data_IF_986396261418
#
_entry.id   IF_986396261418
#
_cell.length_a   1.000
_cell.length_b   1.000
_cell.length_c   1.000
_cell.angle_alpha   90.00
_cell.angle_beta   90.00
_cell.angle_gamma   90.00
#
_symmetry.space_group_name_H-M   'P 1'
#
loop_
_entity.id
_entity.type
_entity.pdbx_description
1 polymer ?
#
# COMPACT_ATOMS: atom_id res chain seq x y z
N UNK A 1 -1.97 -0.92 -2.36
CA UNK A 1 -0.21 -0.41 -2.39
C UNK A 1 -0.18 -1.15 -4.20
N UNK A 2 0.42 0.04 -4.43
CA UNK A 2 0.58 -0.14 -5.81
C UNK A 2 2.11 0.90 -6.04
N UNK A 3 2.77 0.57 -6.94
CA UNK A 3 4.14 1.04 -6.90
C UNK A 3 5.71 0.35 -5.65
N UNK A 4 5.59 -1.06 -6.40
CA UNK A 4 6.50 -1.40 -5.75
C UNK A 4 8.32 -0.71 -5.72
N UNK A 5 9.11 -0.37 -4.70
CA UNK A 5 10.30 -0.52 -4.95
C UNK A 5 11.01 -1.25 -5.91
N UNK A 6 11.48 -1.24 -6.39
CA UNK A 6 12.26 -2.05 -7.31
C UNK A 6 13.70 -1.01 -8.27
N UNK A 7 15.01 -1.94 -7.11
CA UNK A 7 16.45 -1.16 -7.34
C UNK A 7 17.09 -1.50 -8.55
N UNK A 8 16.45 -1.73 -9.69
CA UNK A 8 16.78 -2.02 -11.02
C UNK A 8 16.08 -1.32 -12.22
N UNK A 9 16.55 -1.05 -13.11
CA UNK A 9 15.67 -0.40 -14.42
C UNK A 9 14.60 -0.85 -14.34
N UNK A 10 13.24 -0.48 -14.98
CA UNK A 10 12.24 -0.91 -15.06
C UNK A 10 11.98 -2.25 -16.45
N UNK A 11 13.33 -1.86 -17.40
CA UNK A 11 12.91 -2.60 -18.77
C UNK A 11 13.55 -4.02 -18.01
N UNK A 12 14.97 -3.63 -17.52
CA UNK A 12 15.94 -5.15 -16.96
C UNK A 12 14.61 -5.96 -15.93
N UNK A 13 14.16 -5.12 -15.01
CA UNK A 13 12.76 -5.84 -14.30
C UNK A 13 12.11 -6.71 -14.96
N UNK A 14 11.17 -5.87 -16.16
CA UNK A 14 10.07 -6.81 -17.00
C UNK A 14 11.21 -7.35 -17.41
N UNK A 15 11.96 -7.53 -18.09
CA UNK A 15 12.40 -8.96 -18.89
C UNK A 15 12.64 -10.01 -18.10
N UNK A 16 13.30 -10.28 -17.20
CA UNK A 16 13.37 -10.71 -15.82
C UNK A 16 12.59 -11.47 -15.57
N UNK A 17 11.29 -10.62 -15.39
CA UNK A 17 10.44 -11.33 -14.85
C UNK A 17 9.17 -12.15 -15.70
N UNK A 18 9.10 -11.42 -17.03
CA UNK A 18 8.30 -12.42 -18.32
C UNK A 18 9.30 -13.51 -18.58
N UNK A 19 10.94 -13.58 -18.50
CA UNK A 19 11.23 -14.84 -18.90
C UNK A 19 10.89 -16.05 -17.35
N UNK A 20 11.33 -15.19 -16.02
CA UNK A 20 10.86 -16.21 -15.10
C UNK A 20 9.37 -16.64 -15.16
N UNK A 21 8.23 -16.03 -15.64
CA UNK A 21 6.77 -16.32 -16.01
C UNK A 21 6.98 -17.36 -16.49
N UNK A 22 7.58 -17.64 -17.57
CA UNK A 22 7.62 -18.76 -18.70
C UNK A 22 8.26 -20.17 -17.72
N UNK A 23 8.93 -20.15 -16.87
CA UNK A 23 9.24 -21.02 -15.86
C UNK A 23 9.09 -21.18 -14.57
N UNK A 24 7.62 -22.33 -14.34
CA UNK A 24 7.31 -22.47 -13.03
C UNK A 24 8.34 -22.57 -12.21
N UNK A 25 9.03 -23.30 -11.95
CA UNK A 25 10.35 -23.20 -10.82
C UNK A 25 10.28 -21.99 -10.55
N UNK A 26 10.84 -20.78 -11.52
CA UNK A 26 11.21 -19.41 -10.86
C UNK A 26 9.79 -18.30 -10.70
N UNK A 27 9.06 -18.63 -11.37
CA UNK A 27 7.84 -18.32 -11.90
C UNK A 27 7.54 -18.72 -9.94
N UNK A 28 7.00 -19.07 -9.65
CA UNK A 28 6.45 -19.59 -8.21
C UNK A 28 7.19 -19.70 -7.21
N UNK A 29 8.54 -19.32 -7.02
CA UNK A 29 9.77 -18.94 -6.62
C UNK A 29 9.99 -17.88 -5.76
N UNK A 30 10.39 -17.68 -4.63
CA UNK A 30 10.79 -16.15 -4.20
C UNK A 30 11.90 -15.31 -5.11
N UNK A 31 11.52 -14.42 -5.28
CA UNK A 31 12.52 -13.26 -5.99
C UNK A 31 13.62 -13.15 -5.46
N UNK A 32 14.57 -12.47 -6.43
CA UNK A 32 15.65 -12.48 -5.66
C UNK A 32 16.22 -11.55 -4.42
N UNK A 33 16.37 -11.71 -3.38
CA UNK A 33 16.49 -10.92 -1.83
C UNK A 33 15.53 -11.27 -1.09
N UNK A 34 14.26 -11.67 -1.38
CA UNK A 34 13.64 -12.12 -0.62
C UNK A 34 13.24 -13.68 -0.46
N UNK A 35 12.53 -14.15 0.14
CA UNK A 35 12.79 -15.64 0.68
C UNK A 35 11.04 -15.81 1.95
N UNK A 36 11.62 -17.27 2.14
CA UNK A 36 10.47 -17.63 3.15
C UNK A 36 10.65 -16.69 4.95
N UNK A 37 9.75 -16.62 4.99
CA UNK A 37 9.29 -15.84 6.56
C UNK A 37 10.38 -15.65 7.17
N UNK A 38 10.79 -14.93 8.04
CA UNK A 38 12.07 -14.85 8.95
C UNK A 38 11.50 -13.56 10.08
N UNK A 39 11.40 -14.24 11.63
CA UNK A 39 11.46 -12.77 12.26
C UNK A 39 12.99 -11.79 12.55
N UNK A 40 12.56 -10.37 11.61
CA UNK A 40 14.03 -9.78 11.82
C UNK A 40 14.16 -9.26 13.20
N UNK A 41 15.21 -8.82 13.76
CA UNK A 41 15.23 -8.05 14.75
C UNK A 41 14.59 -6.65 14.46
N UNK A 42 13.95 -5.67 15.67
CA UNK A 42 13.37 -4.98 15.67
C UNK A 42 13.95 -3.44 15.14
N UNK A 43 15.31 -3.52 15.23
CA UNK A 43 16.15 -2.33 15.11
C UNK A 43 16.25 -2.07 13.39
N UNK A 44 16.17 -3.43 12.66
CA UNK A 44 16.68 -3.30 11.28
C UNK A 44 15.05 -3.49 11.00
N UNK A 45 13.92 -3.30 11.58
CA UNK A 45 12.85 -3.49 11.15
C UNK A 45 12.43 -1.88 10.02
N UNK A 46 11.38 -2.03 8.83
CA UNK A 46 11.08 -0.89 7.90
C UNK A 46 9.66 -0.67 8.64
N UNK A 47 8.70 -1.36 8.86
CA UNK A 47 7.63 -1.24 9.04
C UNK A 47 6.76 -0.47 9.83
N UNK A 48 7.08 -0.83 11.11
CA UNK A 48 6.74 0.03 11.90
C UNK A 48 7.94 0.98 13.34
N UNK A 49 7.71 1.91 13.82
CA UNK A 49 8.38 2.45 15.08
C UNK A 49 7.55 1.92 16.64
N UNK A 50 6.70 1.00 16.48
CA UNK A 50 6.11 0.41 17.97
C UNK A 50 6.66 -0.92 18.27
N UNK A 51 7.29 -1.01 18.67
CA UNK A 51 7.52 -2.34 19.51
C UNK A 51 6.68 -3.12 19.93
N UNK A 52 5.81 -2.56 20.30
CA UNK A 52 4.53 -3.40 20.99
C UNK A 52 3.56 -4.05 19.79
N UNK A 53 3.41 -3.08 18.94
CA UNK A 53 3.04 -4.03 17.97
C UNK A 53 3.83 -4.83 17.12
N UNK A 54 4.78 -4.48 16.73
CA UNK A 54 5.55 -5.13 16.02
C UNK A 54 6.06 -6.86 16.69
N UNK A 55 6.21 -6.68 18.04
CA UNK A 55 6.23 -7.94 18.96
C UNK A 55 4.94 -8.79 18.93
N UNK A 56 3.82 -7.82 18.54
CA UNK A 56 2.19 -8.93 18.33
C UNK A 56 2.13 -9.18 17.11
N UNK A 57 2.77 -8.60 16.21
CA UNK A 57 2.81 -9.18 14.45
C UNK A 57 3.32 -10.00 14.67
N UNK A 58 4.91 -10.70 15.24
CA UNK A 58 5.61 -11.61 15.23
C UNK A 58 5.03 -12.45 15.80
N UNK A 59 3.85 -12.61 17.18
CA UNK A 59 3.52 -13.56 17.80
C UNK A 59 2.21 -14.56 16.92
N UNK A 60 1.70 -13.19 16.37
CA UNK A 60 0.81 -13.82 15.40
C UNK A 60 1.13 -15.20 14.02
N UNK A 61 2.49 -15.16 13.87
CA UNK A 61 3.00 -16.13 12.74
C UNK A 61 3.88 -16.98 14.19
N UNK A 62 4.08 -16.72 15.10
CA UNK A 62 4.65 -17.71 15.95
C UNK A 62 3.44 -18.62 16.69
N UNK A 63 2.59 -18.33 16.86
CA UNK A 63 1.17 -18.64 17.52
C UNK A 63 0.49 -19.79 16.53
N UNK A 64 0.45 -19.38 15.22
CA UNK A 64 0.35 -20.09 13.79
C UNK A 64 1.27 -19.68 12.95
N UNK A 65 1.85 -20.61 12.52
CA UNK A 65 2.91 -21.09 11.39
C UNK A 65 1.79 -20.75 10.02
N UNK A 66 1.11 -21.35 10.33
CA UNK A 66 0.21 -21.79 8.59
C UNK A 66 -0.15 -20.42 7.83
N UNK A 67 -0.21 -18.93 8.38
CA UNK A 67 -0.51 -18.01 8.09
C UNK A 67 0.69 -17.09 7.53
N UNK A 68 1.80 -17.83 7.92
CA UNK A 68 3.09 -16.86 7.64
C UNK A 68 3.08 -16.83 6.13
N UNK A 69 3.09 -15.34 5.82
CA UNK A 69 3.52 -14.87 4.69
C UNK A 69 5.10 -14.32 4.30
N UNK A 70 5.70 -15.08 3.13
CA UNK A 70 7.41 -14.79 3.54
C UNK A 70 7.03 -13.55 1.81
N UNK A 71 8.54 -13.06 1.82
CA UNK A 71 8.80 -12.56 0.61
C UNK A 71 7.77 -12.54 -0.64
N UNK A 72 7.86 -11.90 -1.21
CA UNK A 72 7.11 -11.87 -2.87
C UNK A 72 7.41 -12.97 -3.80
N UNK A 73 6.76 -14.28 -4.20
CA UNK A 73 7.59 -14.14 -5.86
C UNK A 73 7.48 -13.45 -7.28
N UNK A 74 8.55 -14.10 -8.07
CA UNK A 74 8.74 -13.69 -9.40
C UNK A 74 7.12 -13.16 -9.76
N UNK A 75 6.23 -14.28 -9.59
CA UNK A 75 4.98 -14.22 -10.10
C UNK A 75 4.34 -13.23 -9.17
N UNK A 76 3.98 -12.65 -8.28
CA UNK A 76 3.60 -11.99 -7.60
C UNK A 76 4.18 -10.16 -7.43
N UNK A 77 5.81 -10.12 -7.70
CA UNK A 77 5.96 -9.15 -8.22
C UNK A 77 5.87 -8.51 -9.08
N UNK A 78 5.86 -9.82 -10.66
CA UNK A 78 5.26 -9.06 -12.05
C UNK A 78 3.19 -8.85 -11.76
N UNK A 79 2.92 -9.21 -11.14
CA UNK A 79 1.40 -8.75 -11.02
C UNK A 79 1.43 -7.90 -10.27
N UNK A 80 2.18 -7.44 -9.69
CA UNK A 80 1.95 -6.05 -8.66
C UNK A 80 2.15 -4.86 -9.42
N UNK A 81 3.32 -5.32 -10.73
CA UNK A 81 3.46 -4.41 -11.30
C UNK A 81 2.81 -3.87 -12.17
N UNK A 82 2.25 -4.85 -12.59
CA UNK A 82 0.52 -4.79 -13.64
C UNK A 82 -0.98 -4.43 -13.33
N UNK A 83 -0.69 -4.68 -11.89
CA UNK A 83 -1.80 -4.55 -11.30
C UNK A 83 -1.81 -2.93 -10.98
N UNK A 84 -0.53 -2.19 -10.69
CA UNK A 84 0.13 -0.76 -10.10
C UNK A 84 -0.37 0.27 -11.98
N UNK A 85 -0.21 -1.17 -12.26
CA UNK A 85 0.06 0.44 -14.45
C UNK A 85 -1.55 0.12 -14.37
N UNK A 86 -2.27 -0.85 -13.96
CA UNK A 86 -3.60 -0.81 -14.56
C UNK A 86 -4.32 0.11 -13.20
N UNK A 87 -3.92 0.48 -12.09
CA UNK A 87 -4.60 1.00 -11.44
C UNK A 87 -4.49 2.79 -11.16
N UNK A 88 -3.51 3.41 -12.29
CA UNK A 88 -3.35 4.12 -12.60
C UNK A 88 -3.56 4.68 -14.06
N UNK A 89 -3.85 3.44 -14.81
CA UNK A 89 -4.42 3.65 -16.15
C UNK A 89 -5.40 4.03 -15.81
N UNK A 90 -6.74 3.16 -14.88
CA UNK A 90 -7.74 3.97 -14.77
C UNK A 90 -8.48 4.70 -13.32
N UNK A 91 -7.41 5.40 -13.36
CA UNK A 91 -7.37 6.69 -11.79
C UNK A 91 -8.32 7.68 -12.21
N UNK A 92 -8.43 7.72 -13.59
CA UNK A 92 -9.77 8.85 -13.74
C UNK A 92 -11.04 8.43 -14.31
N UNK A 93 -11.38 7.01 -14.47
CA UNK A 93 -12.63 6.62 -14.31
C UNK A 93 -13.14 6.23 -13.50
N UNK A 94 -12.69 6.66 -12.14
CA UNK A 94 -13.44 6.07 -10.53
C UNK A 94 -13.48 7.30 -10.49
N UNK A 95 -15.24 7.38 -10.25
CA UNK A 95 -15.38 9.16 -9.31
C UNK A 95 -15.22 8.42 -7.70
N UNK A 96 -14.89 7.49 -7.28
CA UNK A 96 -15.09 6.92 -5.75
C UNK A 96 -14.23 8.01 -5.16
N UNK A 97 -15.11 8.45 -4.12
CA UNK A 97 -14.58 9.22 -2.84
C UNK A 97 -13.17 8.49 -2.57
N UNK A 98 -12.02 9.04 -2.34
CA UNK A 98 -11.35 8.18 -1.83
C UNK A 98 -9.99 9.26 -1.07
N UNK A 99 -10.02 8.72 0.11
CA UNK A 99 -8.62 9.65 1.17
C UNK A 99 -7.35 8.41 0.69
N UNK A 100 -6.08 9.07 0.36
CA UNK A 100 -5.22 8.18 0.33
C UNK A 100 -4.02 8.92 1.53
N UNK A 101 -4.06 7.47 2.20
CA UNK A 101 -2.96 7.66 3.57
C UNK A 101 -1.89 7.16 2.53
N UNK A 102 -0.70 8.30 3.21
CA UNK A 102 1.38 7.88 2.56
C UNK A 102 2.00 8.20 3.99
N UNK A 103 3.07 6.90 4.09
CA UNK A 103 4.15 7.22 5.06
C UNK A 103 5.02 7.93 4.50
N UNK A 104 5.67 9.08 5.76
CA UNK A 104 6.91 9.60 5.14
C UNK A 104 8.12 8.77 4.85
N UNK A 105 8.70 7.85 5.59
CA UNK A 105 9.63 7.09 5.99
C UNK A 105 9.56 5.75 5.27
N UNK A 106 8.88 5.66 4.20
CA UNK A 106 8.14 4.16 3.46
C UNK A 106 9.70 4.27 2.39
N UNK A 107 9.49 2.81 2.51
CA UNK A 107 10.77 2.13 2.03
C UNK A 107 10.74 1.09 1.19
N UNK A 108 9.09 0.72 1.17
CA UNK A 108 8.75 -0.75 0.39
C UNK A 108 7.96 -0.42 -0.66
N UNK A 109 6.90 0.64 -0.69
CA UNK A 109 6.47 1.69 -1.85
C UNK A 109 6.89 2.78 -2.47
N UNK A 110 7.11 2.95 -3.65
CA UNK A 110 7.54 3.92 -4.09
C UNK A 110 6.22 5.12 -4.35
N UNK A 111 5.95 6.38 -2.78
CA UNK A 111 5.63 7.52 -2.47
C UNK A 111 5.02 8.10 -4.09
N UNK A 112 5.78 8.37 -5.34
CA UNK A 112 6.00 8.84 -6.70
C UNK A 112 4.61 8.35 -6.81
N UNK A 113 4.15 6.77 -7.05
CA UNK A 113 3.40 6.73 -7.67
C UNK A 113 1.94 6.70 -7.13
N UNK A 114 2.02 7.19 -5.61
CA UNK A 114 0.75 7.71 -5.22
C UNK A 114 0.71 9.02 -5.35
N UNK A 115 1.63 10.34 -5.67
CA UNK A 115 1.85 11.54 -5.93
C UNK A 115 1.18 11.33 -7.52
N UNK A 116 1.58 9.84 -8.42
CA UNK A 116 1.30 10.33 -9.79
C UNK A 116 -0.82 10.28 -9.97
N UNK A 117 -1.05 8.88 -8.69
CA UNK A 117 -1.94 8.94 -8.74
C UNK A 117 -3.32 9.69 -8.28
N UNK A 118 -2.78 10.94 -7.69
CA UNK A 118 -3.12 12.17 -6.93
C UNK A 118 -3.74 12.91 -8.19
N UNK A 119 -2.21 12.86 -9.35
CA UNK A 119 -2.85 13.81 -10.52
C UNK A 119 -3.25 13.48 -11.30
N UNK A 120 -3.33 12.22 -11.40
CA UNK A 120 -4.38 11.62 -12.52
C UNK A 120 -5.34 11.53 -12.29
N UNK A 121 -6.11 11.31 -11.22
CA UNK A 121 -7.33 11.59 -10.73
C UNK A 121 -7.95 13.31 -10.15
N UNK A 122 -7.17 14.14 -10.06
CA UNK A 122 -7.37 15.24 -10.24
C UNK A 122 -7.87 16.19 -11.97
N UNK A 123 -6.50 15.44 -12.78
CA UNK A 123 -6.77 16.16 -14.13
C UNK A 123 -8.43 15.35 -14.85
N UNK A 124 -8.85 13.81 -14.13
CA UNK A 124 -10.27 13.65 -14.22
C UNK A 124 -10.99 14.30 -14.06
N UNK A 125 -11.08 15.36 -12.97
CA UNK A 125 -12.12 15.86 -11.90
C UNK A 125 -12.36 15.39 -10.73
N UNK A 126 -11.51 14.11 -10.53
CA UNK A 126 -12.13 13.47 -9.39
C UNK A 126 -11.16 13.12 -8.31
N UNK A 127 -10.40 14.29 -7.29
CA UNK A 127 -8.94 14.50 -6.97
C UNK A 127 -9.79 13.38 -5.65
N UNK A 128 -8.80 12.89 -5.32
CA UNK A 128 -8.62 12.45 -3.79
C UNK A 128 -8.87 13.50 -2.78
N UNK A 129 -9.41 13.30 -1.53
CA UNK A 129 -9.49 14.13 -0.34
C UNK A 129 -8.39 15.06 0.01
N UNK A 130 -8.75 16.18 -0.34
CA UNK A 130 -7.67 16.72 0.30
C UNK A 130 -6.98 17.54 -0.91
N UNK A 131 -6.93 17.11 -2.19
CA UNK A 131 -6.05 17.29 -3.93
C UNK A 131 -4.94 16.50 -3.58
N UNK A 132 -4.34 16.03 -2.48
CA UNK A 132 -3.08 14.62 -2.14
C UNK A 132 -3.46 13.97 -1.60
N UNK A 133 -2.32 13.10 -1.13
CA UNK A 133 -1.94 12.39 0.04
C UNK A 133 -2.12 12.80 1.05
N UNK A 134 -2.41 12.56 1.74
CA UNK A 134 -2.35 12.57 3.93
C UNK A 134 -0.74 12.11 4.23
N UNK A 135 0.47 12.93 4.73
CA UNK A 135 1.32 12.33 4.70
C UNK A 135 1.24 12.05 6.30
N UNK A 136 1.50 10.94 6.40
CA UNK A 136 1.90 10.92 8.05
C UNK A 136 3.16 11.48 8.59
N UNK A 137 3.89 12.10 8.89
CA UNK A 137 4.85 12.55 8.99
C UNK A 137 5.95 11.47 9.89
N UNK A 138 6.57 10.82 9.21
CA UNK A 138 8.06 10.07 10.32
C UNK A 138 7.27 8.98 10.05
N UNK A 139 6.19 8.70 9.27
CA UNK A 139 5.71 7.11 9.79
C UNK A 139 6.48 5.96 8.34
N UNK A 140 6.89 4.63 9.23
CA UNK A 140 7.19 3.81 8.30
C UNK A 140 5.94 3.16 7.71
N UNK A 141 5.68 1.74 6.61
CA UNK A 141 5.07 1.48 5.72
C UNK A 141 3.92 1.15 6.52
N UNK A 142 4.05 0.65 7.60
CA UNK A 142 2.50 -0.18 8.39
C UNK A 142 1.80 1.18 9.59
N UNK A 143 1.64 2.54 8.62
CA UNK A 143 0.96 3.33 9.25
C UNK A 143 -0.21 3.15 10.48
N UNK A 144 -1.28 1.87 10.04
CA UNK A 144 -2.25 1.63 11.14
C UNK A 144 -1.35 0.88 12.13
N UNK A 145 -0.27 0.92 12.19
CA UNK A 145 0.59 -0.16 13.46
C UNK A 145 1.67 0.41 13.96
N UNK A 146 1.91 1.85 13.63
CA UNK A 146 2.97 2.71 13.95
C UNK A 146 2.28 3.51 15.46
N UNK A 147 3.50 4.06 16.13
CA UNK A 147 3.29 4.58 17.11
C UNK A 147 2.00 5.27 17.55
N UNK A 148 1.50 5.57 18.55
CA UNK A 148 -0.10 6.26 18.54
C UNK A 148 -0.13 7.13 18.33
N UNK A 149 0.66 8.48 18.19
CA UNK A 149 0.86 9.58 17.68
C UNK A 149 0.92 9.67 16.26
N UNK A 150 1.15 8.95 15.45
CA UNK A 150 0.88 8.68 14.04
C UNK A 150 -0.18 8.21 13.55
N UNK A 151 -0.61 7.00 14.63
CA UNK A 151 -1.78 6.19 14.40
C UNK A 151 -2.96 6.62 14.81
N UNK A 152 -3.17 7.69 15.56
CA UNK A 152 -4.28 8.36 15.76
C UNK A 152 -4.62 9.80 14.73
N UNK A 153 -3.44 10.50 13.87
CA UNK A 153 -3.90 10.58 13.02
C UNK A 153 -4.41 10.52 11.59
N UNK A 154 -3.49 9.31 11.57
CA UNK A 154 -4.44 8.30 10.40
C UNK A 154 -5.93 7.51 10.58
N UNK A 155 -6.35 6.93 12.01
CA UNK A 155 -7.44 6.72 12.27
C UNK A 155 -8.37 7.85 12.33
N UNK A 156 -7.88 8.99 12.72
CA UNK A 156 -9.11 10.29 13.22
C UNK A 156 -9.52 10.76 11.34
N UNK A 157 -8.48 11.02 10.60
CA UNK A 157 -8.70 10.81 9.41
C UNK A 157 -9.51 9.94 8.73
N UNK A 158 -9.30 8.70 8.40
CA UNK A 158 -10.28 7.43 8.52
C UNK A 158 -11.68 7.56 8.63
N UNK A 159 -11.93 7.67 10.19
CA UNK A 159 -13.15 7.81 10.93
C UNK A 159 -13.73 9.08 10.13
N UNK A 160 -13.23 10.30 10.21
CA UNK A 160 -13.62 11.65 9.81
C UNK A 160 -14.22 11.25 8.24
N UNK A 161 -13.60 10.94 7.23
CA UNK A 161 -13.56 10.16 5.88
C UNK A 161 -14.60 9.49 5.78
N UNK A 162 -14.76 8.54 7.00
CA UNK A 162 -15.86 8.02 6.59
C UNK A 162 -17.59 8.25 6.53
N UNK A 163 -17.51 8.97 8.11
CA UNK A 163 -18.31 9.80 8.55
C UNK A 163 -19.57 10.50 7.40
N UNK A 164 -18.26 11.72 6.91
CA UNK A 164 -18.70 12.64 5.64
C UNK A 164 -19.62 11.75 4.94
N UNK A 165 -19.05 10.34 4.44
CA UNK A 165 -19.89 9.49 3.21
C UNK A 165 -20.89 8.28 3.81
N UNK A 166 -20.89 8.65 4.58
CA UNK A 166 -21.74 7.34 5.77
C UNK A 166 -23.10 8.93 5.79
N UNK A 167 -23.56 9.77 5.67
CA UNK A 167 -24.62 10.33 6.01
C UNK A 167 -25.80 9.80 4.39
N UNK A 168 -26.84 9.59 5.35
CA UNK A 168 -28.49 9.38 4.06
C UNK A 168 -28.21 10.48 3.12
N UNK A 169 -28.03 10.15 2.11
CA UNK A 169 -28.81 11.40 1.51
C UNK A 169 -30.59 12.04 1.33
N UNK A 170 -30.17 12.72 2.50
CA UNK A 170 -32.09 13.01 2.85
C UNK A 170 -31.29 14.92 2.87
N UNK A 171 -31.94 15.52 2.06
CA UNK A 171 -33.46 15.44 1.30
C UNK A 171 -34.33 16.41 0.46
N UNK A 172 -34.98 15.19 -0.77
CA UNK A 172 -35.43 16.01 -1.93
C UNK A 172 -36.53 16.78 -1.58
N UNK A 173 -36.58 17.99 -1.12
CA UNK A 173 -37.64 18.95 -0.94
C UNK A 173 -38.69 18.37 -1.84
N UNK A 174 -39.67 17.81 -1.27
CA UNK A 174 -41.31 17.63 -1.52
C UNK A 174 -41.69 18.84 -1.11
N UNK A 175 -41.74 19.79 -1.94
CA UNK A 175 -42.83 21.50 -2.09
C UNK A 175 -44.12 20.80 -2.52
N UNK A 176 -45.21 21.47 -2.03
CA UNK A 176 -46.44 20.83 -1.75
C UNK A 176 -46.92 21.79 -3.23
#
# INVERSE_FOLDING_TARGET
MFGIVIRMPSFMARQILNWAEAHPRFRDGYAIGTGRWRALPFAINVLTHSRQRYRRNLRFYADDPTIRVGGPTYHWVRESILAGEQVLAGAGDDATPTLLLQAEEERVVDNRMHDRFCELRTAAGHPVEGGRPLVIKGAYHEILFEKDAMRSVALHAIVDFFNRHNSPSGNRSTEV
#
